data_IF_678444281684
#
_entry.id   IF_678444281684
#
_cell.length_a   1.000
_cell.length_b   1.000
_cell.length_c   1.000
_cell.angle_alpha   90.00
_cell.angle_beta   90.00
_cell.angle_gamma   90.00
#
_symmetry.space_group_name_H-M   'P 1'
#
loop_
_entity.id
_entity.type
_entity.pdbx_description
1 polymer ?
#
# COMPACT_ATOMS: atom_id res chain seq x y z
N UNK A 1 -11.24 -5.78 -25.56
CA UNK A 1 -9.97 -6.02 -26.02
C UNK A 1 -8.96 -5.06 -25.30
N UNK A 2 -9.20 -3.39 -25.68
CA UNK A 2 -8.32 -2.80 -25.11
C UNK A 2 -7.60 -2.81 -23.83
N UNK A 3 -8.34 -2.68 -22.67
CA UNK A 3 -8.09 -3.04 -21.10
C UNK A 3 -7.64 -4.55 -21.39
N UNK A 4 -7.27 -5.88 -22.09
CA UNK A 4 -6.27 -6.47 -21.61
C UNK A 4 -4.97 -6.42 -22.47
N UNK A 5 -5.22 -5.60 -23.76
CA UNK A 5 -4.14 -5.18 -24.41
C UNK A 5 -2.96 -3.87 -23.61
N UNK A 6 -3.59 -3.25 -22.50
CA UNK A 6 -2.91 -2.58 -21.47
C UNK A 6 -2.26 -3.27 -20.57
N UNK A 7 -3.32 -4.66 -20.11
CA UNK A 7 -3.17 -4.96 -18.63
C UNK A 7 -1.60 -6.06 -19.35
N UNK A 8 -1.33 -6.39 -20.74
CA UNK A 8 -0.38 -7.26 -21.13
C UNK A 8 0.91 -6.69 -21.60
N UNK A 9 0.94 -5.32 -21.68
CA UNK A 9 1.70 -4.21 -21.87
C UNK A 9 1.99 -3.89 -20.50
N UNK A 10 1.63 -3.34 -19.62
CA UNK A 10 2.35 -3.15 -17.63
C UNK A 10 2.70 -4.49 -17.48
N UNK A 11 1.90 -5.65 -18.10
CA UNK A 11 2.94 -6.56 -16.73
C UNK A 11 4.21 -7.34 -17.69
N UNK A 12 4.05 -6.93 -18.88
CA UNK A 12 5.68 -6.81 -19.89
C UNK A 12 6.49 -6.33 -19.08
N UNK A 13 6.33 -4.82 -18.99
CA UNK A 13 7.34 -3.95 -18.58
C UNK A 13 7.96 -4.27 -17.26
N UNK A 14 6.80 -4.44 -16.07
CA UNK A 14 7.15 -4.65 -15.17
C UNK A 14 8.27 -6.11 -15.03
N UNK A 15 7.96 -6.80 -15.80
CA UNK A 15 8.25 -8.25 -15.80
C UNK A 15 9.72 -7.93 -16.28
N UNK A 16 9.93 -6.98 -17.65
CA UNK A 16 11.50 -6.73 -18.24
C UNK A 16 12.09 -5.70 -17.07
N UNK A 17 11.60 -4.92 -16.05
CA UNK A 17 12.33 -3.87 -15.38
C UNK A 17 13.06 -5.11 -13.88
N UNK A 18 11.92 -5.75 -13.65
CA UNK A 18 12.56 -6.90 -12.58
C UNK A 18 14.03 -7.71 -13.33
N UNK A 19 13.59 -8.17 -14.32
CA UNK A 19 14.27 -9.37 -14.74
C UNK A 19 16.01 -8.73 -15.53
N UNK A 20 15.55 -7.71 -16.11
CA UNK A 20 17.40 -6.87 -16.12
C UNK A 20 18.25 -7.02 -15.74
N UNK A 21 18.40 -6.53 -14.43
CA UNK A 21 19.80 -6.91 -14.00
C UNK A 21 20.19 -8.22 -13.71
N UNK A 22 19.25 -9.21 -13.38
CA UNK A 22 19.50 -10.64 -13.69
C UNK A 22 19.91 -11.16 -14.87
N UNK A 23 19.41 -10.82 -16.36
CA UNK A 23 19.99 -10.88 -17.42
C UNK A 23 21.28 -10.41 -18.07
N UNK A 24 21.32 -9.26 -17.22
CA UNK A 24 23.02 -8.30 -17.63
C UNK A 24 23.95 -8.95 -16.71
N UNK A 25 23.40 -9.75 -16.05
CA UNK A 25 25.14 -10.75 -15.18
C UNK A 25 24.97 -11.96 -15.52
N UNK A 26 24.36 -12.20 -16.11
CA UNK A 26 24.12 -13.36 -17.56
C UNK A 26 25.07 -12.96 -18.44
N UNK A 27 24.90 -12.40 -19.21
CA UNK A 27 25.77 -12.14 -20.27
C UNK A 27 26.97 -11.69 -20.03
N UNK A 28 27.27 -10.75 -19.03
CA UNK A 28 28.49 -10.54 -18.96
C UNK A 28 28.49 -10.07 -17.56
N UNK A 29 29.47 -10.79 -16.57
CA UNK A 29 29.88 -10.56 -15.25
C UNK A 29 30.53 -8.87 -14.85
N UNK A 30 31.45 -8.45 -15.97
CA UNK A 30 32.13 -7.00 -15.77
C UNK A 30 31.05 -6.27 -16.12
N UNK A 31 29.56 -6.31 -16.27
CA UNK A 31 28.74 -4.84 -16.39
C UNK A 31 28.29 -5.06 -14.75
N UNK A 32 28.57 -3.73 -14.19
CA UNK A 32 27.77 -2.80 -13.15
C UNK A 32 26.48 -2.90 -13.34
N UNK A 33 25.59 -3.44 -12.33
CA UNK A 33 24.44 -3.61 -12.13
C UNK A 33 23.79 -2.57 -10.66
N UNK A 34 24.87 -2.03 -10.25
CA UNK A 34 24.87 -1.64 -8.75
C UNK A 34 23.79 -0.15 -8.84
N UNK A 35 23.56 0.38 -10.05
CA UNK A 35 22.72 1.29 -10.50
C UNK A 35 21.73 0.86 -10.45
N UNK A 36 21.09 -0.33 -11.27
CA UNK A 36 19.81 -0.87 -10.92
C UNK A 36 19.16 -1.13 -9.48
N UNK A 37 20.10 -2.24 -8.50
CA UNK A 37 19.50 -2.03 -7.29
C UNK A 37 19.63 -0.34 -6.56
N UNK A 38 20.80 0.76 -6.67
CA UNK A 38 20.29 1.99 -6.30
C UNK A 38 19.06 2.59 -6.80
N UNK A 39 18.81 2.62 -7.75
CA UNK A 39 17.28 2.82 -8.24
C UNK A 39 15.97 2.66 -7.46
N UNK A 40 15.77 1.25 -7.13
CA UNK A 40 15.04 0.70 -6.07
C UNK A 40 15.02 0.87 -4.88
N UNK A 41 16.42 0.97 -4.40
CA UNK A 41 17.01 1.38 -2.90
C UNK A 41 16.21 2.46 -2.55
N UNK A 42 15.93 3.62 -3.83
CA UNK A 42 15.45 5.29 -2.97
C UNK A 42 14.63 5.58 -1.63
N UNK A 43 14.08 4.58 -1.30
CA UNK A 43 13.04 4.52 -0.13
C UNK A 43 14.24 4.98 0.86
N UNK A 44 15.72 4.49 0.91
CA UNK A 44 16.06 4.51 1.87
C UNK A 44 16.73 6.08 2.38
N UNK A 45 17.31 6.73 1.26
CA UNK A 45 17.55 8.32 1.49
C UNK A 45 16.29 8.90 1.52
N UNK A 46 15.59 8.89 2.25
CA UNK A 46 14.38 9.66 2.67
C UNK A 46 14.43 9.82 4.23
N UNK A 47 15.46 10.21 4.54
CA UNK A 47 16.03 10.60 6.15
C UNK A 47 15.58 11.97 6.55
N UNK A 48 16.07 12.49 5.07
CA UNK A 48 15.38 13.88 5.24
C UNK A 48 13.79 14.58 4.98
N UNK A 49 12.74 13.35 4.36
CA UNK A 49 11.87 13.81 4.44
C UNK A 49 10.64 13.15 5.84
N UNK A 50 11.09 12.84 6.83
CA UNK A 50 10.02 12.41 7.72
C UNK A 50 10.44 13.13 8.87
N UNK A 51 10.07 14.73 8.33
CA UNK A 51 10.29 15.52 9.36
C UNK A 51 8.39 16.29 9.23
N UNK A 52 7.80 15.07 8.34
CA UNK A 52 6.25 15.22 7.98
C UNK A 52 5.76 14.54 8.99
N UNK A 53 4.77 14.83 10.30
CA UNK A 53 3.65 14.06 10.70
C UNK A 53 2.68 13.09 9.88
N UNK A 54 2.85 11.89 10.46
CA UNK A 54 1.35 11.13 9.50
C UNK A 54 0.11 11.80 9.69
N UNK A 55 -0.07 12.80 10.25
CA UNK A 55 -1.36 13.76 10.39
C UNK A 55 -1.38 14.78 9.82
N UNK A 56 -0.05 15.63 9.32
CA UNK A 56 -0.35 16.50 8.25
C UNK A 56 -1.52 16.43 7.26
N UNK A 57 -2.59 17.02 7.80
CA UNK A 57 -3.63 17.43 6.40
C UNK A 57 -3.15 17.94 5.17
N UNK A 58 -1.81 17.99 4.78
CA UNK A 58 -1.37 18.69 3.86
C UNK A 58 -0.76 17.17 2.87
N UNK A 59 -1.52 16.86 1.98
CA UNK A 59 -1.32 15.79 0.13
C UNK A 59 -2.15 14.77 0.32
N UNK A 60 -4.00 15.00 0.84
CA UNK A 60 -4.66 14.53 -0.32
C UNK A 60 -5.08 15.01 -1.54
N UNK A 61 -4.74 15.70 -2.36
CA UNK A 61 -4.80 16.34 -3.68
C UNK A 61 -5.92 14.82 -4.15
N UNK A 62 -5.91 13.83 -3.83
CA UNK A 62 -6.67 13.28 -4.64
C UNK A 62 -8.14 12.81 -4.04
N UNK A 63 -8.58 13.30 -2.77
CA UNK A 63 -9.85 13.62 -2.58
C UNK A 63 -10.84 14.31 -3.12
N UNK A 64 -10.78 14.51 -4.24
CA UNK A 64 -11.61 15.59 -4.75
C UNK A 64 -12.94 15.03 -5.64
N UNK A 65 -12.93 13.98 -5.60
CA UNK A 65 -13.47 12.72 -6.49
C UNK A 65 -14.59 11.69 -6.22
N UNK A 66 -14.93 12.11 -4.93
CA UNK A 66 -16.01 11.68 -4.07
C UNK A 66 -17.37 11.94 -4.36
N UNK A 67 -18.13 12.01 -5.44
CA UNK A 67 -19.35 12.21 -5.72
C UNK A 67 -20.21 11.34 -4.67
N UNK A 68 -20.24 12.24 -3.53
CA UNK A 68 -21.05 11.50 -2.48
C UNK A 68 -22.60 11.72 -2.91
N UNK A 69 -23.37 10.45 -2.77
CA UNK A 69 -24.90 10.55 -3.80
C UNK A 69 -25.28 10.93 -2.49
N UNK A 70 -26.50 12.59 -1.98
CA UNK A 70 -27.05 12.24 -1.22
C UNK A 70 -28.10 11.53 -1.32
N UNK A 71 -27.48 10.53 -0.07
CA UNK A 71 -28.54 9.60 0.72
C UNK A 71 -28.94 10.62 1.42
N UNK A 72 -30.57 11.03 1.04
CA UNK A 72 -31.43 12.01 1.64
C UNK A 72 -31.77 11.16 3.07
N UNK A 73 -31.51 12.52 4.25
CA UNK A 73 -31.75 12.30 5.85
C UNK A 73 -30.66 10.98 6.32
N UNK A 74 -30.00 11.73 6.72
CA UNK A 74 -29.49 11.23 8.40
C UNK A 74 -30.71 11.51 9.05
N UNK A 75 -31.34 10.47 9.44
CA UNK A 75 -31.80 10.76 10.60
C UNK A 75 -30.95 10.63 11.89
N UNK A 76 -31.66 11.70 12.72
CA UNK A 76 -30.59 11.43 14.63
C UNK A 76 -31.20 10.22 14.60
N UNK A 77 -30.20 9.47 14.66
CA UNK A 77 -30.56 8.03 15.59
C UNK A 77 -29.74 8.14 17.38
N UNK A 78 -30.39 8.70 18.27
CA UNK A 78 -29.78 8.27 19.69
C UNK A 78 -29.18 7.09 19.67
N UNK A 79 -27.66 7.49 20.13
CA UNK A 79 -27.07 6.22 20.41
C UNK A 79 -26.90 6.49 21.74
N UNK A 80 -27.96 5.21 22.33
CA UNK A 80 -27.98 4.63 23.65
C UNK A 80 -27.09 3.36 23.75
N UNK A 81 -26.24 3.19 23.45
CA UNK A 81 -25.24 2.36 23.32
C UNK A 81 -24.82 1.95 24.98
N UNK A 82 -25.03 0.78 25.54
CA UNK A 82 -24.54 0.41 26.77
C UNK A 82 -23.37 0.42 26.55
N UNK A 83 -22.30 1.07 27.79
CA UNK A 83 -20.67 0.85 27.89
C UNK A 83 -20.44 0.01 27.79
N UNK A 84 -19.78 0.01 26.70
CA UNK A 84 -18.80 -1.04 26.74
C UNK A 84 -17.92 -1.93 27.92
N UNK A 85 -18.33 -2.82 28.52
CA UNK A 85 -17.98 -3.86 29.50
C UNK A 85 -16.24 -3.69 29.34
N UNK A 86 -15.19 -3.06 29.22
CA UNK A 86 -14.10 -2.71 29.53
C UNK A 86 -13.13 -4.16 30.05
N UNK A 87 -13.69 -4.68 30.43
CA UNK A 87 -13.28 -5.75 31.49
C UNK A 87 -13.72 -7.26 30.64
N UNK A 88 -14.03 -7.04 29.17
CA UNK A 88 -14.05 -8.63 28.50
C UNK A 88 -12.93 -8.82 28.31
N UNK A 89 -12.08 -10.04 29.09
CA UNK A 89 -11.07 -10.60 29.16
C UNK A 89 -11.91 -11.52 29.08
N UNK A 90 -11.98 -11.77 27.52
CA UNK A 90 -12.39 -12.94 26.49
C UNK A 90 -10.81 -14.20 27.28
N UNK A 91 -11.52 -15.18 27.80
CA UNK A 91 -10.43 -15.96 28.47
C UNK A 91 -9.70 -16.90 26.80
N UNK A 92 -8.69 -17.04 26.60
CA UNK A 92 -8.05 -17.85 25.59
C UNK A 92 -8.58 -18.83 25.22
N UNK A 93 -9.23 -19.34 24.36
CA UNK A 93 -9.78 -20.44 23.86
C UNK A 93 -8.66 -21.60 24.67
N UNK A 94 -9.25 -22.56 25.15
CA UNK A 94 -8.23 -23.99 25.54
C UNK A 94 -7.83 -24.28 24.42
N UNK A 95 -6.86 -24.94 24.76
CA UNK A 95 -5.97 -25.66 23.48
C UNK A 95 -5.97 -26.90 23.91
N UNK A 96 -6.90 -27.88 23.37
CA UNK A 96 -7.06 -29.19 23.15
C UNK A 96 -5.66 -29.59 22.64
N UNK A 97 -4.52 -30.37 23.43
CA UNK A 97 -3.66 -31.06 23.03
C UNK A 97 -4.22 -32.34 22.63
N UNK A 98 -3.97 -33.05 21.91
CA UNK A 98 -4.26 -34.33 21.74
C UNK A 98 -2.51 -34.62 21.48
#
# INVERSE_FOLDING_TARGET
>A
MIKKTIAIFFITLFMALIVAPSVIVILDDAIDTSVFYSLAEEEENSHVKKLVSPFSLQNNDVLTNFKLKDYRFFGYQFKKYPKPHLNLISPPPEHIIL
#
